data_IF_314455038574
#
_entry.id   IF_314455038574
#
_cell.length_a   1.000
_cell.length_b   1.000
_cell.length_c   1.000
_cell.angle_alpha   90.00
_cell.angle_beta   90.00
_cell.angle_gamma   90.00
#
_symmetry.space_group_name_H-M   'P 1'
#
loop_
_entity.id
_entity.type
_entity.pdbx_description
1 polymer ?
#
# COMPACT_ATOMS: atom_id res chain seq x y z
N UNK A 1 -11.09 39.58 34.08
CA UNK A 1 -12.33 38.82 34.15
C UNK A 1 -12.30 37.80 32.60
N UNK A 2 -12.35 37.07 32.85
CA UNK A 2 -11.54 36.13 31.61
C UNK A 2 -12.91 35.51 31.47
N UNK A 3 -13.62 35.79 30.34
CA UNK A 3 -14.88 35.25 29.77
C UNK A 3 -14.51 34.10 28.99
N UNK A 4 -14.20 32.64 29.70
CA UNK A 4 -14.17 31.92 29.02
C UNK A 4 -15.04 31.31 28.03
N UNK A 5 -15.45 31.94 26.91
CA UNK A 5 -16.15 31.54 25.77
C UNK A 5 -15.61 30.10 25.90
N UNK A 6 -16.85 28.87 25.65
CA UNK A 6 -16.22 27.71 25.13
C UNK A 6 -15.42 27.58 24.48
N UNK A 7 -14.48 26.76 24.46
CA UNK A 7 -13.54 26.75 22.66
C UNK A 7 -14.34 26.05 22.06
N UNK A 8 -14.75 26.11 20.94
CA UNK A 8 -15.41 25.95 20.09
C UNK A 8 -14.31 25.14 18.77
N UNK A 9 -14.34 23.50 18.55
CA UNK A 9 -13.83 23.34 17.59
C UNK A 9 -14.30 23.00 15.91
N UNK A 10 -13.33 22.22 14.91
CA UNK A 10 -13.74 21.78 13.91
C UNK A 10 -13.34 20.86 13.44
N UNK A 11 -13.35 20.01 12.12
CA UNK A 11 -12.27 19.40 12.04
C UNK A 11 -12.68 19.40 10.14
N UNK A 12 -12.24 19.24 9.42
CA UNK A 12 -12.08 19.20 8.24
C UNK A 12 -12.67 17.67 7.86
N UNK A 13 -13.85 17.85 6.52
CA UNK A 13 -14.31 16.62 6.37
C UNK A 13 -13.43 15.86 5.19
N UNK A 14 -13.79 14.62 5.57
CA UNK A 14 -13.05 13.59 5.17
C UNK A 14 -11.31 13.66 4.56
N UNK A 15 -11.12 13.83 5.81
CA UNK A 15 -9.34 14.33 6.35
C UNK A 15 -8.60 12.89 5.75
N UNK A 16 -8.86 12.32 6.07
CA UNK A 16 -8.53 10.78 6.30
C UNK A 16 -8.85 10.42 4.45
N UNK A 17 -9.92 10.58 4.02
CA UNK A 17 -9.76 10.28 2.58
C UNK A 17 -8.23 11.12 1.75
N UNK A 18 -8.33 12.53 2.06
CA UNK A 18 -7.46 13.69 1.47
C UNK A 18 -6.07 13.04 2.26
N UNK A 19 -6.00 12.85 3.19
CA UNK A 19 -4.32 12.54 4.29
C UNK A 19 -4.46 11.12 4.70
N UNK A 20 -4.11 9.97 4.24
CA UNK A 20 -4.57 8.46 4.99
C UNK A 20 -2.86 8.63 5.74
N UNK A 21 -2.87 8.67 6.78
CA UNK A 21 -2.05 8.77 7.75
C UNK A 21 -0.97 7.38 7.74
N UNK A 22 -0.58 7.09 6.49
CA UNK A 22 0.52 6.26 6.30
C UNK A 22 2.16 6.68 7.06
N UNK A 23 1.81 7.42 7.53
CA UNK A 23 3.71 7.72 8.47
C UNK A 23 3.38 8.58 9.38
N UNK A 24 1.86 8.22 10.13
CA UNK A 24 2.20 9.07 11.35
C UNK A 24 2.32 10.67 11.45
N UNK A 25 2.25 11.35 12.43
CA UNK A 25 1.36 13.16 12.86
C UNK A 25 2.57 13.55 12.44
N UNK A 26 3.67 13.32 11.59
CA UNK A 26 4.87 14.64 11.04
C UNK A 26 5.21 14.56 9.69
N UNK A 27 4.44 14.07 8.66
CA UNK A 27 4.76 14.00 7.74
C UNK A 27 5.02 15.85 7.17
N UNK A 28 6.11 15.94 6.59
CA UNK A 28 6.64 17.15 6.10
C UNK A 28 5.69 17.66 5.34
N UNK A 29 4.69 17.22 4.34
CA UNK A 29 4.08 17.24 2.78
C UNK A 29 2.64 16.65 3.09
N UNK A 30 1.80 17.80 2.55
CA UNK A 30 0.31 17.26 2.03
C UNK A 30 0.26 16.73 0.66
N UNK A 31 -0.78 15.80 0.86
CA UNK A 31 -1.15 15.41 -0.80
C UNK A 31 -2.41 16.05 -0.83
N UNK A 32 -2.02 16.62 -2.60
CA UNK A 32 -3.38 17.68 -2.88
C UNK A 32 -3.64 16.40 -4.41
N UNK A 33 -4.48 15.97 -4.00
CA UNK A 33 -5.11 14.93 -5.45
C UNK A 33 -5.89 15.27 -6.15
N UNK A 34 -5.76 15.14 -7.95
CA UNK A 34 -6.51 15.50 -8.98
C UNK A 34 -7.67 15.77 -9.02
N UNK A 35 -8.91 14.73 -8.64
CA UNK A 35 -9.69 14.72 -7.86
C UNK A 35 -10.59 15.95 -7.22
N UNK A 36 -9.64 16.71 -6.49
CA UNK A 36 -10.24 18.13 -6.02
C UNK A 36 -10.66 18.90 -7.25
N UNK A 37 -10.08 19.26 -8.48
CA UNK A 37 -10.83 19.81 -9.15
C UNK A 37 -12.10 19.22 -9.83
N UNK A 38 -12.26 17.94 -9.57
CA UNK A 38 -13.84 17.86 -9.81
C UNK A 38 -14.70 17.77 -8.36
N UNK A 39 -13.83 18.36 -7.17
CA UNK A 39 -14.74 18.49 -5.65
C UNK A 39 -16.10 19.60 -6.34
N UNK A 40 -17.26 19.18 -6.12
CA UNK A 40 -18.19 20.71 -6.57
C UNK A 40 -18.44 21.65 -5.51
N UNK A 41 -17.81 21.14 -4.16
CA UNK A 41 -17.75 22.64 -2.68
C UNK A 41 -16.35 23.29 -3.05
N UNK A 42 -15.22 22.46 -3.47
CA UNK A 42 -14.55 23.73 -3.68
C UNK A 42 -14.23 23.87 -5.33
N UNK A 43 -15.12 23.53 -6.48
CA UNK A 43 -15.20 24.68 -7.55
C UNK A 43 -16.38 25.47 -7.30
N UNK A 44 -16.85 25.78 -6.06
CA UNK A 44 -18.06 26.86 -5.71
C UNK A 44 -16.51 27.97 -4.77
N UNK A 45 -15.55 27.87 -4.52
CA UNK A 45 -14.62 28.64 -3.62
C UNK A 45 -13.88 29.81 -4.63
N UNK A 46 -13.93 30.46 -4.28
CA UNK A 46 -12.77 31.77 -4.71
C UNK A 46 -11.42 31.29 -4.82
N UNK A 47 -10.57 31.77 -5.53
CA UNK A 47 -9.11 31.27 -5.50
C UNK A 47 -8.42 31.36 -4.23
N UNK A 48 -8.61 32.55 -3.57
CA UNK A 48 -7.94 32.86 -1.81
C UNK A 48 -8.83 31.57 -0.84
N UNK A 49 -9.89 31.39 -1.37
CA UNK A 49 -10.66 30.68 -0.39
C UNK A 49 -10.15 29.22 -0.60
N UNK A 50 -10.02 28.78 -1.87
CA UNK A 50 -8.94 27.43 -1.79
C UNK A 50 -8.04 27.29 -1.27
N UNK A 51 -7.16 28.48 -1.35
CA UNK A 51 -5.55 28.72 -0.61
C UNK A 51 -5.98 28.44 0.65
N UNK A 52 -7.15 29.12 0.91
CA UNK A 52 -7.06 29.25 2.97
C UNK A 52 -7.59 27.68 3.08
N UNK A 53 -8.05 27.13 2.24
CA UNK A 53 -8.48 25.92 2.45
C UNK A 53 -7.06 24.26 2.31
N UNK A 54 -6.67 24.74 1.81
CA UNK A 54 -5.43 24.08 1.30
C UNK A 54 -4.34 24.46 2.86
N UNK A 55 -4.52 25.30 3.49
CA UNK A 55 -3.44 25.89 4.34
C UNK A 55 -4.29 25.44 5.53
N UNK A 56 -5.81 25.45 5.98
CA UNK A 56 -6.52 24.21 7.08
C UNK A 56 -5.99 22.73 6.93
N UNK A 57 -5.97 22.41 5.29
CA UNK A 57 -5.38 20.76 5.52
C UNK A 57 -4.07 20.86 6.39
N UNK A 58 -3.07 21.36 6.05
CA UNK A 58 -2.06 22.19 6.89
C UNK A 58 -2.11 21.93 8.62
N UNK A 59 -3.27 22.44 8.64
CA UNK A 59 -3.31 22.98 10.45
C UNK A 59 -3.65 21.68 10.54
N UNK A 60 -5.24 20.94 9.76
CA UNK A 60 -5.55 19.92 10.18
C UNK A 60 -4.88 18.89 10.33
N UNK A 61 -3.43 18.22 9.58
CA UNK A 61 -2.49 17.57 9.46
C UNK A 61 -1.55 17.63 10.57
N UNK A 62 -1.54 18.53 11.34
CA UNK A 62 -0.37 19.13 12.34
C UNK A 62 -1.30 19.02 13.73
N UNK A 63 -2.58 18.85 13.70
CA UNK A 63 -3.70 19.08 15.17
C UNK A 63 -4.24 17.90 14.92
N UNK A 64 -3.93 16.69 14.23
CA UNK A 64 -5.06 15.90 14.38
C UNK A 64 -6.40 16.02 13.93
N UNK A 65 -6.43 16.84 13.14
CA UNK A 65 -8.04 17.51 12.63
C UNK A 65 -8.87 18.03 13.73
N UNK A 66 -8.17 18.57 14.96
CA UNK A 66 -8.88 19.40 16.06
C UNK A 66 -8.74 20.98 15.79
N UNK A 67 -9.10 21.65 15.14
CA UNK A 67 -8.75 23.32 14.93
C UNK A 67 -10.09 23.92 15.63
N UNK A 68 -9.31 24.59 16.55
CA UNK A 68 -10.03 25.79 17.20
C UNK A 68 -11.27 27.07 16.11
N UNK A 69 -12.32 27.22 16.66
CA UNK A 69 -12.66 27.90 15.72
C UNK A 69 -12.28 29.60 15.72
N UNK A 70 -11.37 30.19 15.62
CA UNK A 70 -10.81 30.73 15.30
C UNK A 70 -10.22 31.54 14.66
N UNK A 71 -10.89 32.68 13.35
CA UNK A 71 -10.40 32.87 11.90
C UNK A 71 -9.04 33.17 12.16
N UNK A 72 -8.66 34.39 13.30
CA UNK A 72 -7.46 35.08 13.47
C UNK A 72 -6.36 33.99 14.05
N UNK A 73 -6.97 33.07 15.08
CA UNK A 73 -5.19 31.77 15.19
C UNK A 73 -5.04 31.37 13.46
N UNK A 74 -6.34 31.00 13.23
CA UNK A 74 -5.75 29.88 11.81
C UNK A 74 -5.22 31.33 10.68
N UNK A 75 -5.25 32.54 10.44
CA UNK A 75 -4.64 33.19 9.33
C UNK A 75 -3.45 33.25 9.93
N UNK A 76 -2.48 32.96 11.42
CA UNK A 76 -1.41 33.18 11.65
C UNK A 76 -0.95 31.86 11.68
N UNK A 77 -1.59 31.58 11.91
CA UNK A 77 -1.01 30.02 11.38
C UNK A 77 -0.45 29.14 9.48
N UNK A 78 -1.30 29.84 8.93
CA UNK A 78 -1.39 29.86 7.03
C UNK A 78 -0.92 31.34 6.88
N UNK A 79 0.05 32.27 7.70
CA UNK A 79 0.49 33.49 7.19
C UNK A 79 -0.50 34.15 6.25
N UNK A 80 -2.23 34.20 6.34
CA UNK A 80 -2.45 34.29 5.51
C UNK A 80 -2.77 36.26 5.37
N UNK A 81 -2.73 37.05 4.04
CA UNK A 81 -3.04 38.85 4.78
C UNK A 81 -4.76 38.53 4.88
N UNK A 82 -5.60 38.01 4.86
CA UNK A 82 -7.24 38.05 4.71
C UNK A 82 -7.34 37.01 5.82
N UNK A 83 -8.83 37.55 6.27
CA UNK A 83 -9.14 36.50 7.29
C UNK A 83 -9.80 34.96 6.63
N UNK A 84 -9.86 34.44 7.27
CA UNK A 84 -10.51 32.71 7.23
C UNK A 84 -11.82 33.51 7.18
N UNK A 85 -12.76 32.68 6.19
CA UNK A 85 -14.16 32.78 6.13
C UNK A 85 -14.58 31.37 6.36
N UNK A 86 -14.93 31.23 7.88
CA UNK A 86 -15.08 29.82 7.93
C UNK A 86 -16.70 29.17 7.81
N UNK A 87 -17.55 30.09 8.24
CA UNK A 87 -18.95 29.81 7.91
C UNK A 87 -19.23 29.69 5.99
N UNK A 88 -17.83 30.27 5.54
CA UNK A 88 -18.00 29.69 3.72
C UNK A 88 -17.79 28.38 4.01
N UNK A 89 -16.85 27.25 4.29
CA UNK A 89 -16.44 25.90 4.56
C UNK A 89 -17.40 25.46 5.00
N UNK A 90 -18.08 25.54 6.09
CA UNK A 90 -18.93 25.00 6.97
C UNK A 90 -20.13 24.70 6.11
N UNK A 91 -20.94 25.82 5.25
CA UNK A 91 -22.12 26.00 4.34
C UNK A 91 -21.54 24.89 3.17
N UNK A 92 -20.02 24.88 2.76
CA UNK A 92 -20.06 23.99 1.64
C UNK A 92 -19.80 22.69 2.51
N UNK A 93 -20.09 22.55 3.80
CA UNK A 93 -19.70 21.06 3.96
C UNK A 93 -17.89 20.46 4.09
N UNK A 94 -16.96 21.30 3.56
CA UNK A 94 -16.06 20.81 3.62
C UNK A 94 -15.45 20.83 5.70
N UNK A 95 -15.98 21.67 6.63
CA UNK A 95 -15.62 21.46 7.51
C UNK A 95 -17.08 21.13 8.15
N UNK A 96 -16.63 20.66 9.32
CA UNK A 96 -17.82 19.99 10.28
C UNK A 96 -17.20 20.49 12.01
N UNK A 97 -18.36 21.13 12.88
CA UNK A 97 -18.02 21.38 13.96
C UNK A 97 -17.61 20.32 14.92
N UNK A 98 -17.57 20.40 15.92
CA UNK A 98 -16.92 19.58 16.75
C UNK A 98 -18.25 19.95 17.97
N UNK A 99 -18.83 19.10 18.27
CA UNK A 99 -19.75 19.48 19.39
C UNK A 99 -19.06 18.92 21.04
N UNK A 100 -19.02 19.17 21.64
CA UNK A 100 -18.94 18.24 23.41
C UNK A 100 -19.41 16.88 23.29
N UNK A 101 -20.44 16.63 22.06
CA UNK A 101 -20.79 14.96 22.60
C UNK A 101 -19.93 14.14 21.44
N UNK A 102 -19.03 14.60 20.68
CA UNK A 102 -18.58 14.02 19.60
C UNK A 102 -17.23 13.47 19.82
N UNK A 103 -16.51 13.73 21.49
CA UNK A 103 -15.52 13.21 21.53
C UNK A 103 -15.12 12.28 22.52
N UNK A 104 -16.92 12.11 22.84
CA UNK A 104 -17.50 10.63 23.64
C UNK A 104 -17.46 9.49 22.76
N UNK A 105 -18.22 10.04 21.29
CA UNK A 105 -18.32 8.76 20.36
C UNK A 105 -17.03 8.81 19.72
N UNK A 106 -16.01 9.80 19.55
CA UNK A 106 -14.29 9.17 18.93
C UNK A 106 -13.67 8.21 19.99
N UNK A 107 -13.54 8.26 21.19
CA UNK A 107 -12.99 7.46 22.27
C UNK A 107 -13.77 6.05 21.79
N UNK A 108 -15.26 5.57 22.20
CA UNK A 108 -15.92 4.48 21.79
C UNK A 108 -15.49 4.14 20.45
N UNK A 109 -15.70 5.04 19.53
CA UNK A 109 -14.79 4.30 18.33
C UNK A 109 -13.46 3.88 18.29
N UNK A 110 -12.97 4.70 18.58
CA UNK A 110 -11.38 4.45 18.70
C UNK A 110 -10.91 3.20 19.39
N UNK A 111 -11.81 2.94 20.43
CA UNK A 111 -11.04 1.64 21.07
C UNK A 111 -12.10 0.72 20.51
N UNK A 112 -12.88 0.82 19.55
CA UNK A 112 -13.50 -0.43 18.98
C UNK A 112 -12.62 -0.69 17.59
N UNK A 113 -12.36 0.61 16.92
CA UNK A 113 -11.63 0.17 16.01
C UNK A 113 -9.90 0.04 16.14
N UNK A 114 -9.60 -0.05 17.05
CA UNK A 114 -8.29 -0.55 17.79
C UNK A 114 -8.20 -1.94 18.17
N UNK A 115 -9.58 -1.92 18.90
CA UNK A 115 -10.19 -3.84 18.72
C UNK A 115 -10.27 -4.83 17.63
N UNK A 116 -10.55 -3.93 16.51
CA UNK A 116 -10.84 -4.50 15.03
C UNK A 116 -9.49 -4.35 14.55
N UNK A 117 -8.74 -3.65 14.52
CA UNK A 117 -7.51 -3.78 13.79
C UNK A 117 -6.83 -4.71 14.47
N UNK A 118 -6.43 -5.29 15.91
CA UNK A 118 -5.96 -6.17 16.33
C UNK A 118 -7.24 -7.58 16.18
N UNK A 119 -8.03 -7.46 15.44
CA UNK A 119 -9.42 -8.88 15.62
C UNK A 119 -9.02 -9.00 14.11
N UNK A 120 -8.56 -7.77 12.92
CA UNK A 120 -8.24 -8.04 11.76
C UNK A 120 -7.08 -8.40 11.32
N UNK A 121 -5.71 -8.30 12.50
CA UNK A 121 -4.47 -8.73 12.03
C UNK A 121 -4.52 -10.18 12.85
N UNK A 122 -5.31 -10.73 13.70
CA UNK A 122 -5.65 -11.92 13.88
C UNK A 122 -6.78 -12.78 13.27
N UNK A 123 -7.53 -12.23 12.71
CA UNK A 123 -8.16 -13.25 11.64
C UNK A 123 -7.25 -12.67 10.22
N UNK A 124 -6.66 -12.09 9.59
CA UNK A 124 -6.50 -11.99 8.43
C UNK A 124 -5.01 -12.86 8.63
N UNK A 125 -4.06 -13.39 10.20
CA UNK A 125 -3.51 -14.50 10.32
C UNK A 125 -4.13 -15.74 9.88
N UNK A 126 -5.15 -15.89 10.54
CA UNK A 126 -6.03 -17.10 10.18
C UNK A 126 -6.67 -17.73 9.03
N UNK A 127 -6.83 -16.11 8.58
CA UNK A 127 -8.03 -16.53 7.29
C UNK A 127 -6.66 -16.52 6.16
N UNK A 128 -5.95 -16.54 6.16
CA UNK A 128 -4.70 -16.98 5.30
C UNK A 128 -4.16 -18.19 5.38
N UNK A 129 -4.51 -19.16 6.03
CA UNK A 129 -4.15 -20.27 5.96
C UNK A 129 -4.91 -21.36 5.39
N UNK A 130 -6.19 -20.69 5.06
CA UNK A 130 -7.35 -21.34 4.43
C UNK A 130 -8.30 -21.36 3.45
N UNK A 131 -7.80 -20.67 1.95
CA UNK A 131 -8.34 -20.39 0.86
C UNK A 131 -7.59 -21.09 -0.10
N UNK A 132 -7.52 -21.85 -0.33
CA UNK A 132 -7.41 -23.15 -1.65
C UNK A 132 -5.68 -22.85 -2.29
N UNK A 133 -5.51 -23.96 -2.21
CA UNK A 133 -4.27 -24.39 -3.14
C UNK A 133 -4.06 -24.16 -4.79
N UNK A 134 -4.14 -22.59 -4.47
CA UNK A 134 -4.15 -22.61 -6.63
C UNK A 134 -2.64 -22.13 -7.26
N UNK A 135 -1.76 -22.29 -6.53
CA UNK A 135 -0.36 -22.33 -6.67
C UNK A 135 0.44 -23.31 -7.03
N UNK A 136 0.25 -24.00 -7.81
CA UNK A 136 0.77 -25.72 -7.03
C UNK A 136 2.23 -25.52 -7.99
N UNK A 137 2.05 -24.89 -8.69
CA UNK A 137 3.13 -24.63 -9.64
C UNK A 137 4.06 -23.61 -8.14
N UNK A 138 4.14 -22.89 -7.52
CA UNK A 138 5.04 -21.90 -6.59
C UNK A 138 5.26 -23.15 -5.52
N UNK A 139 4.25 -23.79 -5.17
CA UNK A 139 4.77 -25.11 -3.85
C UNK A 139 5.31 -25.88 -4.53
N UNK A 140 4.94 -26.56 -5.48
CA UNK A 140 6.51 -26.95 -6.31
C UNK A 140 7.71 -27.04 -6.19
N UNK A 141 8.05 -25.29 -6.47
CA UNK A 141 9.06 -24.41 -6.61
C UNK A 141 9.58 -24.94 -5.10
N UNK A 142 8.87 -24.63 -3.88
CA UNK A 142 9.62 -24.00 -2.69
C UNK A 142 9.64 -25.80 -2.31
N UNK A 143 8.99 -26.96 -2.11
CA UNK A 143 9.10 -28.15 -2.06
C UNK A 143 10.79 -28.52 -2.45
N UNK A 144 10.86 -28.11 -3.42
CA UNK A 144 12.08 -28.70 -4.41
C UNK A 144 13.24 -27.73 -3.95
N UNK A 145 12.99 -26.54 -3.46
CA UNK A 145 14.52 -25.93 -2.65
C UNK A 145 14.46 -26.30 -1.87
N UNK A 146 13.53 -26.28 -1.15
CA UNK A 146 14.03 -27.00 0.59
C UNK A 146 14.18 -28.55 0.43
N UNK A 147 13.63 -29.18 -0.40
CA UNK A 147 14.30 -30.64 -0.41
C UNK A 147 16.18 -30.54 -0.95
N UNK A 148 15.98 -29.43 -1.80
CA UNK A 148 17.73 -29.72 -2.07
C UNK A 148 18.95 -29.26 -1.11
N UNK A 149 18.27 -27.87 -0.51
CA UNK A 149 19.55 -26.91 0.13
C UNK A 149 19.01 -27.06 1.56
N UNK A 150 17.70 -27.90 1.96
CA UNK A 150 17.32 -27.70 3.44
C UNK A 150 17.07 -26.20 4.25
N UNK A 151 16.53 -25.52 2.99
CA UNK A 151 16.26 -24.16 3.88
C UNK A 151 15.23 -23.76 3.24
N UNK A 152 14.20 -22.55 3.58
CA UNK A 152 13.06 -21.94 3.02
C UNK A 152 13.25 -20.79 2.21
N UNK A 153 12.83 -20.98 0.70
CA UNK A 153 13.45 -19.72 0.06
C UNK A 153 12.42 -18.40 0.32
N UNK A 154 13.22 -17.68 0.28
CA UNK A 154 12.51 -15.96 0.51
C UNK A 154 11.65 -15.83 -0.76
N UNK A 155 10.73 -16.00 -1.00
CA UNK A 155 9.69 -15.46 -1.91
C UNK A 155 9.01 -14.21 -1.43
N UNK A 156 8.86 -13.34 -2.62
CA UNK A 156 7.84 -12.42 -3.12
C UNK A 156 6.39 -12.84 -3.43
N UNK A 157 5.31 -12.87 -2.38
CA UNK A 157 4.49 -14.00 -3.15
C UNK A 157 3.60 -13.39 -4.67
N UNK A 158 3.26 -11.92 -4.53
CA UNK A 158 2.71 -11.35 -5.90
C UNK A 158 3.44 -11.29 -7.07
N UNK A 159 4.60 -11.28 -6.48
CA UNK A 159 6.13 -10.86 -8.05
C UNK A 159 6.34 -12.01 -8.32
N UNK A 160 6.55 -13.33 -7.46
CA UNK A 160 7.09 -14.41 -7.98
C UNK A 160 6.18 -15.34 -8.43
N UNK A 161 4.89 -14.90 -8.38
CA UNK A 161 3.76 -15.95 -8.67
C UNK A 161 3.78 -15.43 -10.23
N UNK A 162 3.89 -14.34 -10.82
CA UNK A 162 3.30 -14.17 -11.63
C UNK A 162 4.58 -14.52 -13.23
N UNK A 163 5.84 -14.79 -12.21
CA UNK A 163 7.08 -15.00 -12.86
C UNK A 163 7.09 -16.39 -13.28
N UNK A 164 6.45 -17.41 -12.27
CA UNK A 164 5.87 -18.48 -12.43
C UNK A 164 5.11 -19.12 -13.45
N UNK A 165 3.95 -18.06 -13.37
CA UNK A 165 2.76 -18.61 -14.22
C UNK A 165 3.33 -17.55 -15.74
N UNK A 166 4.01 -17.14 -15.91
CA UNK A 166 4.56 -16.66 -17.32
C UNK A 166 5.73 -17.86 -18.26
N UNK A 167 6.38 -18.69 -16.66
CA UNK A 167 6.95 -19.93 -17.17
C UNK A 167 5.91 -20.79 -17.99
N UNK A 168 4.82 -21.25 -17.11
CA UNK A 168 4.01 -22.23 -17.20
C UNK A 168 3.24 -21.64 -18.72
N UNK A 169 2.76 -20.69 -18.64
CA UNK A 169 2.07 -20.36 -20.32
C UNK A 169 3.15 -20.36 -21.15
N UNK A 170 4.18 -20.13 -21.11
CA UNK A 170 5.36 -20.34 -22.19
C UNK A 170 5.45 -21.61 -22.47
N UNK A 171 6.32 -22.62 -21.46
CA UNK A 171 6.53 -24.39 -21.30
C UNK A 171 5.48 -25.37 -21.54
N UNK A 172 4.48 -24.64 -20.54
CA UNK A 172 3.55 -26.04 -20.21
C UNK A 172 3.75 -26.11 -19.08
N UNK A 173 2.67 -26.50 -17.82
CA UNK A 173 3.19 -27.11 -16.84
C UNK A 173 4.41 -27.86 -16.34
N UNK A 174 4.49 -28.99 -17.07
CA UNK A 174 5.57 -30.33 -16.95
C UNK A 174 6.61 -29.53 -17.25
N UNK A 175 6.70 -29.14 -18.42
CA UNK A 175 8.12 -28.97 -18.72
C UNK A 175 8.69 -27.60 -17.62
N UNK A 176 7.71 -27.02 -17.25
CA UNK A 176 8.03 -25.73 -16.52
C UNK A 176 8.61 -26.57 -14.97
N UNK A 177 8.37 -27.60 -14.85
CA UNK A 177 8.77 -28.64 -13.24
C UNK A 177 10.10 -28.96 -13.92
N UNK A 178 10.15 -29.74 -15.05
CA UNK A 178 11.94 -29.87 -15.30
C UNK A 178 12.53 -29.12 -15.49
N UNK A 179 12.37 -27.64 -15.68
CA UNK A 179 13.35 -26.43 -16.08
C UNK A 179 13.89 -26.15 -14.40
N UNK A 180 12.82 -25.97 -13.42
CA UNK A 180 12.99 -25.77 -12.09
C UNK A 180 13.82 -26.65 -11.53
N UNK A 181 13.69 -28.04 -11.83
CA UNK A 181 14.88 -29.33 -11.45
C UNK A 181 15.91 -29.01 -12.00
N UNK A 182 15.92 -29.01 -13.04
CA UNK A 182 17.20 -28.48 -14.69
C UNK A 182 17.94 -27.45 -13.35
N UNK A 183 17.17 -26.47 -13.12
CA UNK A 183 17.77 -24.96 -12.84
C UNK A 183 18.14 -25.06 -11.13
N UNK A 184 18.08 -25.73 -10.41
CA UNK A 184 18.35 -25.86 -8.88
C UNK A 184 19.69 -26.74 -8.98
N UNK A 185 19.52 -28.02 -10.26
CA UNK A 185 20.78 -28.74 -10.26
C UNK A 185 22.09 -28.16 -11.21
N UNK A 186 22.14 -26.83 -11.66
CA UNK A 186 22.51 -26.22 -12.55
C UNK A 186 23.96 -25.43 -11.73
N UNK A 187 25.30 -26.24 -12.35
CA UNK A 187 26.21 -25.85 -11.48
C UNK A 187 26.49 -24.59 -12.15
N UNK A 188 26.28 -23.17 -11.81
CA UNK A 188 26.49 -22.26 -12.55
C UNK A 188 26.98 -20.97 -11.78
N UNK A 189 28.34 -20.16 -11.96
CA UNK A 189 29.47 -19.49 -10.78
C UNK A 189 28.34 -18.32 -10.77
N UNK A 190 27.42 -18.07 -11.59
CA UNK A 190 26.74 -16.43 -11.53
C UNK A 190 25.49 -16.95 -10.70
N UNK A 191 24.53 -18.26 -10.77
CA UNK A 191 23.72 -18.82 -10.05
C UNK A 191 24.11 -18.38 -8.50
N UNK A 192 25.10 -19.28 -8.28
CA UNK A 192 25.46 -19.80 -6.68
C UNK A 192 25.57 -18.56 -6.28
N UNK A 193 26.41 -17.24 -7.08
CA UNK A 193 26.45 -16.18 -6.52
C UNK A 193 25.43 -14.88 -6.00
N UNK A 194 24.20 -15.24 -7.10
CA UNK A 194 23.29 -14.69 -6.74
C UNK A 194 22.07 -15.13 -6.28
N UNK A 195 21.84 -16.28 -5.96
CA UNK A 195 21.24 -17.45 -5.18
C UNK A 195 20.07 -17.85 -6.45
N UNK A 196 19.29 -18.53 -5.51
CA UNK A 196 18.26 -18.82 -6.58
C UNK A 196 16.76 -19.28 -6.19
N UNK A 197 16.80 -17.84 -6.42
CA UNK A 197 15.26 -17.05 -6.16
C UNK A 197 14.57 -17.45 -7.76
N UNK A 198 13.23 -16.92 -7.68
CA UNK A 198 12.39 -17.48 -8.52
C UNK A 198 13.02 -16.22 -9.71
N UNK A 199 13.04 -15.21 -9.96
CA UNK A 199 13.01 -13.82 -10.01
C UNK A 199 14.93 -14.44 -11.26
N UNK A 200 15.70 -15.18 -10.84
CA UNK A 200 16.99 -15.55 -11.40
C UNK A 200 16.69 -16.59 -11.97
N UNK A 201 15.73 -17.57 -11.80
CA UNK A 201 14.85 -19.09 -12.64
C UNK A 201 14.79 -18.52 -13.73
N UNK A 202 13.69 -17.33 -13.54
CA UNK A 202 13.05 -16.82 -14.85
C UNK A 202 14.46 -16.07 -16.39
N UNK A 203 14.98 -15.50 -15.40
CA UNK A 203 16.43 -15.04 -16.25
C UNK A 203 16.93 -16.18 -17.28
N UNK A 204 17.24 -17.13 -16.54
CA UNK A 204 17.67 -18.63 -17.26
C UNK A 204 16.65 -19.18 -17.92
N UNK A 205 15.82 -19.42 -18.25
CA UNK A 205 14.35 -20.02 -18.92
C UNK A 205 15.28 -20.36 -20.12
N UNK A 206 15.10 -19.32 -21.39
CA UNK A 206 16.47 -19.37 -22.16
C UNK A 206 17.34 -20.02 -22.52
N UNK A 207 18.12 -20.49 -21.53
CA UNK A 207 19.28 -21.23 -21.11
C UNK A 207 19.07 -22.28 -21.03
N UNK A 208 18.00 -22.44 -20.09
CA UNK A 208 17.67 -24.12 -19.45
C UNK A 208 17.10 -24.38 -20.69
N UNK A 209 16.04 -24.10 -21.56
CA UNK A 209 15.46 -24.94 -22.53
C UNK A 209 16.37 -25.22 -23.59
N UNK A 210 17.43 -24.45 -23.78
CA UNK A 210 18.63 -24.76 -24.91
C UNK A 210 19.51 -25.75 -24.67
N UNK A 211 19.31 -25.87 -23.08
CA UNK A 211 20.42 -27.29 -22.78
C UNK A 211 19.13 -28.30 -22.50
N UNK A 212 17.89 -28.35 -22.31
CA UNK A 212 16.93 -29.23 -21.73
C UNK A 212 16.73 -30.30 -23.55
N UNK A 213 16.55 -29.23 -24.84
CA UNK A 213 16.53 -29.55 -25.95
C UNK A 213 17.61 -30.76 -26.15
N UNK A 214 18.88 -30.18 -26.06
CA UNK A 214 19.95 -31.20 -26.20
C UNK A 214 20.01 -32.10 -25.73
N UNK A 215 19.56 -32.86 -24.71
CA UNK A 215 19.52 -33.92 -23.48
C UNK A 215 18.49 -34.82 -24.37
N UNK A 216 17.60 -34.28 -24.97
CA UNK A 216 16.73 -34.95 -25.99
C UNK A 216 16.08 -35.11 -27.14
N UNK A 217 17.69 -35.11 -27.91
CA UNK A 217 17.82 -35.70 -29.30
C UNK A 217 17.66 -37.12 -29.36
N UNK A 218 16.72 -37.80 -29.51
CA UNK A 218 16.10 -39.58 -29.78
C UNK A 218 17.12 -39.31 -30.90
N UNK A 219 17.73 -38.55 -31.81
CA UNK A 219 18.01 -38.96 -32.97
C UNK A 219 19.98 -38.43 -32.90
N UNK A 220 20.24 -38.76 -31.68
CA UNK A 220 21.77 -38.86 -31.33
C UNK A 220 22.76 -39.32 -32.96
N UNK A 221 22.94 -37.55 -33.63
CA UNK A 221 24.31 -37.18 -34.48
C UNK A 221 25.56 -37.64 -34.10
N UNK A 222 25.89 -39.17 -34.72
CA UNK A 222 27.21 -39.22 -35.01
C UNK A 222 28.07 -38.76 -35.09
N UNK A 223 28.51 -37.88 -34.10
CA UNK A 223 30.17 -37.29 -34.67
C UNK A 223 31.24 -37.95 -35.01
N UNK A 224 31.30 -37.87 -36.39
CA UNK A 224 32.86 -38.60 -36.92
C UNK A 224 33.66 -37.65 -37.12
#
# INVERSE_FOLDING_TARGET
MTNSNPKKYFRVKNFDTYQPMRRGKYAPWIRLYASWNNDWAIGQLVDSHKAHFIGLLLIAHATDNKIPWDSGWIKRQIQAKSNVKLDVFEKLGLIEILDNNDEKIKKQNDLEKRGEEKRKDIENKNTQNEKHDDNQMLNFYKNTYKKKFGTDVLIKLEKDRKLLKEAVDLYGEEKTKELIAAFFDMNDAWVNNNGRGVNIFHSQLNKLDAVNTKAHDPYGGVVL
#
